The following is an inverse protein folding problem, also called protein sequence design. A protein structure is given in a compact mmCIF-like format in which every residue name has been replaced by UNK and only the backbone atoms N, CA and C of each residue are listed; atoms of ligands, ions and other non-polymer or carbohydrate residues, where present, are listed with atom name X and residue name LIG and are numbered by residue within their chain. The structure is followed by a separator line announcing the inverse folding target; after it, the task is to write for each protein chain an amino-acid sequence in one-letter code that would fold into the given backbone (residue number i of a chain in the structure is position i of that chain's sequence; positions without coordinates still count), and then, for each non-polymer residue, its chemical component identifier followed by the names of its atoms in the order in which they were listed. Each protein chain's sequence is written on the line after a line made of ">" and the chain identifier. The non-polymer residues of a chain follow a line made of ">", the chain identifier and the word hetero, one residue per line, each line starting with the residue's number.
data_IF_536468610111
#
_entry.id   IF_536468610111
#
_cell.length_a   1.000
_cell.length_b   1.000
_cell.length_c   1.000
_cell.angle_alpha   90.00
_cell.angle_beta   90.00
_cell.angle_gamma   90.00
#
_symmetry.space_group_name_H-M   'P 1'
#
loop_
_entity.id
_entity.type
_entity.pdbx_description
1 polymer ?
#
# COMPACT_ATOMS: atom_id res chain seq x y z
N UNK A 1 -15.62 2.86 6.01
CA UNK A 1 -14.50 3.28 5.99
C UNK A 1 -13.12 2.81 5.22
N UNK A 2 -12.62 3.37 4.42
CA UNK A 2 -11.71 2.94 3.57
C UNK A 2 -10.17 3.68 3.79
N UNK A 3 -9.05 3.00 3.34
CA UNK A 3 -8.04 3.42 3.83
C UNK A 3 -7.37 3.94 2.33
N UNK A 4 -6.93 4.53 1.71
CA UNK A 4 -6.01 4.65 0.72
C UNK A 4 -4.43 4.65 0.93
N UNK A 5 -3.69 3.55 0.50
CA UNK A 5 -2.39 2.73 0.90
C UNK A 5 -1.61 3.30 -0.48
N UNK A 6 -0.75 4.20 -0.17
CA UNK A 6 0.34 4.60 -1.27
C UNK A 6 1.97 3.66 -1.01
N UNK A 7 2.16 3.02 -1.82
CA UNK A 7 3.71 2.84 -1.79
C UNK A 7 4.35 3.45 -2.72
N UNK A 8 6.03 3.30 -2.74
CA UNK A 8 6.99 3.20 -3.19
C UNK A 8 7.72 2.54 -3.63
N UNK A 9 7.50 1.62 -4.64
CA UNK A 9 8.38 0.48 -5.23
C UNK A 9 9.42 0.85 -6.13
N UNK A 10 10.55 0.09 -5.65
CA UNK A 10 11.97 -0.18 -6.03
C UNK A 10 11.91 -0.22 -8.08
N UNK A 11 12.50 0.61 -8.28
CA UNK A 11 12.81 0.55 -9.87
C UNK A 11 14.14 0.38 -10.07
N UNK A 12 14.20 -0.50 -11.22
CA UNK A 12 15.62 -0.97 -12.00
C UNK A 12 16.49 0.32 -12.50
N UNK A 13 15.98 1.65 -12.71
CA UNK A 13 15.94 2.74 -13.19
C UNK A 13 16.48 4.00 -12.02
N UNK A 14 16.49 3.11 -11.13
CA UNK A 14 16.27 4.62 -9.66
C UNK A 14 14.93 5.56 -9.94
N UNK A 15 14.03 5.27 -10.44
CA UNK A 15 12.86 5.76 -10.59
C UNK A 15 11.68 4.95 -9.68
N UNK A 16 11.90 5.35 -8.32
CA UNK A 16 10.56 5.40 -7.70
C UNK A 16 9.68 5.45 -8.12
N UNK A 17 8.42 4.54 -8.04
CA UNK A 17 7.39 4.57 -8.97
C UNK A 17 6.14 4.51 -7.66
N UNK A 18 5.53 6.10 -7.22
CA UNK A 18 4.53 5.85 -6.66
C UNK A 18 2.96 4.86 -7.07
N UNK A 19 2.60 3.56 -6.43
CA UNK A 19 1.72 2.79 -6.46
C UNK A 19 0.75 2.85 -5.31
N UNK A 20 -0.52 3.25 -5.69
CA UNK A 20 -1.78 3.42 -4.61
C UNK A 20 -2.77 2.10 -4.97
N UNK A 21 -3.21 1.79 -4.04
CA UNK A 21 -5.07 1.19 -3.94
C UNK A 21 -5.76 1.51 -2.59
N UNK A 22 -6.91 1.49 -2.67
CA UNK A 22 -8.15 1.51 -1.53
C UNK A 22 -8.58 -0.01 -1.21
N UNK A 23 -8.02 0.38 0.05
CA UNK A 23 -8.77 -1.03 0.82
C UNK A 23 -9.65 -0.62 2.00
N UNK A 24 -10.76 -1.62 1.95
CA UNK A 24 -11.99 -1.56 3.09
C UNK A 24 -11.49 -1.84 4.22
N UNK A 25 -11.71 -1.54 5.19
CA UNK A 25 -11.36 -1.56 6.70
C UNK A 25 -12.37 -1.82 7.60
N UNK A 26 -12.69 -2.88 8.00
CA UNK A 26 -14.16 -2.96 9.20
C UNK A 26 -13.52 -2.56 10.81
N UNK A 27 -14.48 -2.76 11.80
CA UNK A 27 -14.19 -2.46 13.37
C UNK A 27 -13.37 -3.89 13.59
N UNK A 28 -12.04 -3.75 14.11
CA UNK A 28 -11.71 -4.63 14.57
C UNK A 28 -10.81 -5.12 13.97
N UNK A 29 -10.44 -4.83 12.35
CA UNK A 29 -9.00 -4.75 11.75
C UNK A 29 -8.03 -4.59 12.50
N UNK A 30 -6.85 -5.23 12.74
CA UNK A 30 -5.63 -4.70 12.52
C UNK A 30 -5.07 -3.61 10.90
N UNK A 31 -5.52 -2.62 11.26
CA UNK A 31 -4.74 -1.57 10.04
C UNK A 31 -3.66 -1.33 9.61
N UNK A 32 -2.46 -1.71 11.09
CA UNK A 32 -1.30 -2.03 10.24
C UNK A 32 -0.70 -3.50 9.29
N UNK A 33 -1.52 -4.39 9.84
CA UNK A 33 -1.88 -5.52 9.15
C UNK A 33 -2.01 -5.72 7.42
N UNK A 34 -3.03 -4.69 7.74
CA UNK A 34 -3.91 -4.71 6.12
C UNK A 34 -2.86 -3.67 5.69
N UNK A 35 -2.51 -2.48 5.66
CA UNK A 35 -1.82 -1.33 5.06
C UNK A 35 -0.49 -2.57 4.70
N UNK A 36 -0.02 -3.21 5.42
CA UNK A 36 1.03 -4.05 4.83
C UNK A 36 1.07 -5.04 3.99
N UNK A 37 0.18 -6.31 4.42
CA UNK A 37 -0.33 -6.43 3.18
C UNK A 37 -0.91 -6.05 1.80
N UNK A 38 -1.60 -5.10 1.89
CA UNK A 38 -1.72 -4.65 0.61
C UNK A 38 -0.91 -4.11 0.11
N UNK A 39 0.14 -3.68 0.40
CA UNK A 39 1.89 -2.88 0.03
C UNK A 39 2.92 -4.48 -0.43
N UNK A 40 2.85 -5.70 -0.16
CA UNK A 40 3.07 -6.35 -0.20
C UNK A 40 2.59 -7.48 -1.41
N UNK A 41 1.15 -7.27 -1.98
CA UNK A 41 0.40 -7.61 -2.84
C UNK A 41 0.42 -6.66 -4.06
N UNK A 42 0.72 -5.44 -4.02
CA UNK A 42 1.09 -4.62 -4.91
C UNK A 42 2.70 -4.91 -5.40
N UNK A 43 3.82 -4.94 -4.46
CA UNK A 43 4.75 -5.24 -5.02
C UNK A 43 5.12 -6.42 -5.73
N UNK A 44 4.33 -7.81 -5.27
CA UNK A 44 4.51 -8.86 -5.63
C UNK A 44 4.21 -8.89 -6.92
N UNK A 45 3.14 -8.02 -7.20
CA UNK A 45 2.42 -7.78 -8.49
C UNK A 45 3.10 -6.82 -9.97
N UNK A 46 3.55 -6.41 -9.69
CA UNK A 46 4.66 -5.62 -9.85
C UNK A 46 6.43 -6.23 -10.25
N UNK A 47 6.51 -7.31 -9.38
CA UNK A 47 7.74 -8.03 -9.17
C UNK A 47 9.20 -6.74 -8.77
N UNK A 48 8.45 -6.00 -7.60
CA UNK A 48 9.03 -5.53 -7.27
C UNK A 48 9.36 -4.97 -5.58
N UNK A 49 10.56 -4.46 -5.45
CA UNK A 49 10.64 -4.39 -3.83
C UNK A 49 9.32 -3.13 -3.13
N UNK A 50 9.39 -3.32 -2.02
CA UNK A 50 8.48 -2.21 -1.26
C UNK A 50 9.96 -1.28 -0.93
N UNK A 51 10.24 0.08 -1.11
CA UNK A 51 10.54 0.94 0.05
C UNK A 51 10.07 1.95 1.01
N UNK A 52 8.82 2.25 0.50
CA UNK A 52 7.87 2.94 1.28
C UNK A 52 6.90 2.53 1.45
N UNK A 53 6.24 2.90 2.72
CA UNK A 53 4.52 2.85 2.26
C UNK A 53 3.77 3.58 3.41
N UNK A 54 2.81 4.26 2.83
CA UNK A 54 2.28 5.05 3.46
C UNK A 54 0.03 4.85 3.55
N UNK A 55 -0.09 5.19 4.46
CA UNK A 55 -1.84 5.04 4.61
C UNK A 55 -2.72 6.32 4.86
N UNK A 56 -3.57 6.74 4.41
CA UNK A 56 -4.38 8.13 5.11
C UNK A 56 -6.12 7.48 5.33
N UNK A 57 -7.10 7.58 5.85
CA UNK A 57 -8.09 7.30 5.88
C UNK A 57 -8.66 8.18 5.52
N UNK A 58 -9.64 7.63 4.34
CA UNK A 58 -10.58 8.27 3.89
C UNK A 58 -12.12 7.71 4.48
N UNK A 59 -12.71 9.31 5.19
CA UNK A 59 -14.03 9.68 5.66
C UNK A 59 -14.88 9.09 4.94
N UNK A 60 -16.06 8.45 5.13
CA UNK A 60 -17.20 7.49 4.21
C UNK A 60 -17.92 9.34 3.71
#
# INVERSE_FOLDING_TARGET
>A
MKLLVMVVLEDEIHDNKLDSTEIEIKEGDNISLEIRQAAEEMALARSKNIVSFSACVIPD
#
